data_IF_070805665936
#
_entry.id   IF_070805665936
#
_cell.length_a   1.000
_cell.length_b   1.000
_cell.length_c   1.000
_cell.angle_alpha   90.00
_cell.angle_beta   90.00
_cell.angle_gamma   90.00
#
_symmetry.space_group_name_H-M   'P 1'
#
loop_
_entity.id
_entity.type
_entity.pdbx_description
1 polymer ?
#
# COMPACT_ATOMS: atom_id res chain seq x y z
N UNK A 1 -15.98 -13.63 7.48
CA UNK A 1 -16.37 -12.53 7.05
C UNK A 1 -15.82 -12.38 5.86
N UNK A 2 -16.39 -11.79 4.88
CA UNK A 2 -15.46 -11.28 3.57
C UNK A 2 -14.67 -10.31 4.30
N UNK A 3 -13.44 -10.21 3.84
CA UNK A 3 -12.21 -8.94 3.80
C UNK A 3 -12.04 -7.87 2.83
N UNK A 4 -11.57 -7.07 2.41
CA UNK A 4 -11.28 -6.48 1.42
C UNK A 4 -10.64 -4.95 1.32
N UNK A 5 -9.79 -4.89 0.54
CA UNK A 5 -9.26 -3.69 0.27
C UNK A 5 -10.09 -2.70 -0.60
N UNK A 6 -10.25 -1.31 -0.43
CA UNK A 6 -10.78 -0.47 -1.80
C UNK A 6 -10.74 -0.55 -2.90
N UNK A 7 -9.80 -1.55 -3.20
CA UNK A 7 -9.20 -1.49 -4.45
C UNK A 7 -9.41 -2.55 -5.16
N UNK A 8 -10.51 -3.51 -4.07
CA UNK A 8 -10.83 -4.82 -5.11
C UNK A 8 -10.04 -6.16 -4.43
N UNK A 9 -9.25 -5.85 -3.71
CA UNK A 9 -8.68 -7.29 -2.89
C UNK A 9 -9.91 -7.84 -1.93
N UNK A 10 -9.93 -8.96 -2.66
CA UNK A 10 -11.16 -9.66 -1.60
C UNK A 10 -10.78 -11.07 -1.11
N UNK A 11 -10.95 -11.37 0.16
CA UNK A 11 -10.54 -12.47 0.88
C UNK A 11 -11.30 -12.82 1.43
N UNK A 12 -12.30 -14.32 2.15
CA UNK A 12 -12.79 -14.95 2.62
C UNK A 12 -11.75 -15.35 4.06
N UNK A 13 -12.21 -14.50 4.86
CA UNK A 13 -11.94 -14.49 6.54
C UNK A 13 -12.62 -15.42 7.24
N UNK A 14 -12.13 -17.01 7.89
CA UNK A 14 -12.85 -17.23 9.03
C UNK A 14 -11.65 -16.49 10.42
N UNK A 15 -12.73 -15.76 11.13
CA UNK A 15 -12.12 -15.12 12.05
C UNK A 15 -12.09 -15.98 13.22
N UNK A 16 -12.82 -16.69 13.13
CA UNK A 16 -12.33 -18.46 14.65
C UNK A 16 -11.44 -18.80 15.04
N UNK A 17 -10.97 -19.39 13.35
CA UNK A 17 -9.65 -20.03 13.26
C UNK A 17 -8.42 -19.10 12.83
N UNK A 18 -8.99 -17.93 12.22
CA UNK A 18 -7.56 -17.06 11.70
C UNK A 18 -7.46 -17.97 10.40
N UNK A 19 -8.09 -18.46 10.11
CA UNK A 19 -7.99 -18.75 8.35
C UNK A 19 -8.58 -18.23 7.17
N UNK A 20 -7.44 -17.99 5.98
CA UNK A 20 -7.70 -17.33 5.21
C UNK A 20 -7.89 -17.92 3.13
N UNK A 21 -8.96 -17.77 3.12
CA UNK A 21 -9.43 -18.13 1.58
C UNK A 21 -9.19 -17.38 0.41
N UNK A 22 -8.84 -16.94 -0.44
CA UNK A 22 -8.70 -16.46 -1.77
C UNK A 22 -9.36 -17.49 -3.20
N UNK A 23 -10.33 -17.50 -3.72
CA UNK A 23 -10.54 -18.08 -4.59
C UNK A 23 -10.69 -19.89 -4.40
N UNK A 24 -9.99 -20.29 -5.11
CA UNK A 24 -9.26 -21.79 -4.56
C UNK A 24 -8.05 -22.23 -3.41
N UNK A 25 -7.54 -21.06 -3.56
CA UNK A 25 -6.42 -20.77 -3.04
C UNK A 25 -6.74 -20.46 -1.32
N UNK A 26 -5.98 -22.01 -0.50
CA UNK A 26 -5.85 -21.62 1.26
C UNK A 26 -4.45 -21.24 1.70
N UNK A 27 -4.21 -19.81 2.72
CA UNK A 27 -3.14 -19.56 3.04
C UNK A 27 -2.74 -21.10 4.29
N UNK A 28 -1.41 -20.53 4.65
CA UNK A 28 -0.82 -21.84 4.56
C UNK A 28 -1.51 -22.16 6.22
N UNK A 29 -2.30 -23.50 7.18
CA UNK A 29 -2.62 -23.65 8.25
C UNK A 29 -1.83 -23.67 8.97
N UNK A 30 -0.72 -23.83 8.86
CA UNK A 30 0.15 -24.14 9.82
C UNK A 30 1.00 -23.12 10.54
N UNK A 31 0.86 -21.51 10.13
CA UNK A 31 0.96 -20.06 10.50
C UNK A 31 -0.19 -19.44 10.92
N UNK A 32 -1.29 -19.91 10.78
CA UNK A 32 -2.42 -19.66 11.64
C UNK A 32 -2.34 -20.09 13.08
N UNK A 33 -3.46 -18.94 13.83
CA UNK A 33 -4.29 -17.68 13.12
C UNK A 33 -3.34 -16.43 12.54
N UNK A 34 -4.37 -16.19 11.41
CA UNK A 34 -4.11 -14.61 10.99
C UNK A 34 -4.77 -13.62 11.26
N UNK A 35 -4.38 -12.24 11.56
CA UNK A 35 -5.04 -11.61 11.81
C UNK A 35 -4.58 -10.71 10.59
N UNK A 36 -6.53 -10.13 10.36
CA UNK A 36 -5.74 -9.64 8.68
C UNK A 36 -6.04 -7.66 9.19
N UNK A 37 -5.38 -7.23 8.59
CA UNK A 37 -5.12 -5.37 8.55
C UNK A 37 -5.45 -4.89 7.37
N UNK A 38 -6.44 -4.17 7.27
CA UNK A 38 -6.14 -3.40 6.28
C UNK A 38 -7.56 -3.35 5.52
N UNK A 39 -8.54 -3.68 6.27
CA UNK A 39 -9.91 -4.38 5.72
C UNK A 39 -11.01 -2.58 5.35
N UNK A 40 -11.47 -2.65 4.07
CA UNK A 40 -12.33 -0.96 3.76
C UNK A 40 -10.59 -0.48 3.49
N UNK A 41 -9.57 -0.12 3.75
CA UNK A 41 -8.66 0.59 3.58
C UNK A 41 -8.32 1.11 2.17
N UNK A 42 -8.17 2.23 1.90
CA UNK A 42 -7.58 2.96 0.66
C UNK A 42 -5.93 3.42 0.54
N UNK A 43 -5.26 3.75 1.31
CA UNK A 43 -3.83 3.39 1.54
C UNK A 43 -3.55 2.45 1.40
N UNK A 44 -3.59 1.27 0.60
CA UNK A 44 -2.88 -0.11 0.57
C UNK A 44 -3.51 -0.56 -0.68
N UNK A 45 -2.35 -1.12 -1.22
CA UNK A 45 -2.74 -2.15 -2.45
C UNK A 45 -3.67 -4.13 -2.75
N UNK A 46 -2.71 -4.36 -1.27
CA UNK A 46 -2.99 -5.45 -0.55
C UNK A 46 -2.77 -5.83 0.79
N UNK A 47 -4.09 -6.70 1.13
CA UNK A 47 -4.36 -6.97 2.90
C UNK A 47 -2.96 -7.77 3.19
N UNK A 48 -3.09 -7.20 4.61
CA UNK A 48 -1.85 -7.84 5.42
C UNK A 48 -2.21 -9.02 6.58
N UNK A 49 -1.37 -10.17 6.41
CA UNK A 49 -2.26 -11.02 7.23
C UNK A 49 -1.12 -11.05 8.67
N UNK A 50 -1.57 -11.02 9.49
CA UNK A 50 -0.21 -11.25 10.62
C UNK A 50 -0.11 -12.72 10.96
N UNK A 51 1.10 -13.31 11.32
CA UNK A 51 1.27 -14.39 11.95
C UNK A 51 2.23 -14.73 12.83
N UNK A 52 1.87 -15.67 13.84
CA UNK A 52 3.04 -15.53 14.89
C UNK A 52 4.91 -15.48 14.16
N UNK A 53 5.12 -16.03 13.32
CA UNK A 53 6.17 -16.32 12.54
C UNK A 53 6.42 -15.57 11.69
N UNK A 54 5.66 -14.61 11.55
CA UNK A 54 5.40 -13.35 9.85
C UNK A 54 4.25 -12.81 9.58
N UNK A 55 4.79 -11.36 8.79
CA UNK A 55 3.85 -10.81 8.33
C UNK A 55 4.18 -11.08 6.61
N UNK A 56 2.48 -11.87 6.35
CA UNK A 56 1.78 -12.50 4.80
C UNK A 56 1.47 -11.03 3.95
N UNK A 57 1.39 -11.29 2.74
CA UNK A 57 0.73 -11.09 1.68
C UNK A 57 -0.02 -11.61 0.80
N UNK A 58 -1.11 -11.28 0.03
CA UNK A 58 -1.22 -12.64 -1.38
C UNK A 58 -1.06 -11.98 -2.48
N UNK A 59 0.25 -12.31 -3.01
CA UNK A 59 1.04 -11.49 -4.14
C UNK A 59 -0.01 -11.92 -5.49
N UNK A 60 -1.35 -11.14 -5.84
CA UNK A 60 -2.29 -11.55 -7.16
C UNK A 60 -1.43 -12.04 -8.24
N UNK A 61 -0.16 -11.64 -8.52
CA UNK A 61 0.40 -11.30 -9.98
C UNK A 61 1.04 -12.98 -10.07
N UNK A 62 1.45 -13.52 -8.76
CA UNK A 62 1.94 -15.16 -8.25
C UNK A 62 0.43 -16.11 -8.11
N UNK A 63 -0.21 -15.70 -7.64
CA UNK A 63 -1.56 -16.43 -7.68
C UNK A 63 -1.04 -16.60 -5.82
N UNK A 64 -0.65 -16.61 -4.87
CA UNK A 64 0.34 -17.11 -3.76
C UNK A 64 0.45 -16.54 -2.85
N UNK A 65 0.32 -16.70 -1.42
CA UNK A 65 0.85 -16.03 -0.17
C UNK A 65 2.23 -15.54 -0.23
N UNK A 66 2.96 -14.84 0.10
CA UNK A 66 4.56 -14.66 0.46
C UNK A 66 4.43 -14.09 1.48
N UNK A 67 5.66 -14.94 2.67
CA UNK A 67 6.24 -13.61 3.47
C UNK A 67 6.75 -12.96 3.35
N UNK A 68 6.71 -11.58 3.59
CA UNK A 68 7.46 -10.58 3.82
C UNK A 68 8.11 -9.79 4.88
N UNK A 69 8.02 -10.45 6.08
CA UNK A 69 9.16 -10.21 6.87
C UNK A 69 8.34 -11.10 8.60
N UNK A 70 10.12 -10.73 9.06
CA UNK A 70 9.57 -11.31 10.73
C UNK A 70 8.00 -10.80 11.30
N UNK A 71 7.15 -11.20 12.17
CA UNK A 71 6.15 -10.25 12.84
C UNK A 71 7.26 -9.20 13.91
N UNK A 72 6.61 -7.93 13.39
CA UNK A 72 7.08 -6.57 14.00
C UNK A 72 6.61 -6.25 15.25
N UNK A 73 4.93 -6.79 15.74
CA UNK A 73 4.46 -5.95 16.19
C UNK A 73 4.84 -6.84 17.41
N UNK A 74 3.49 -6.00 18.50
CA UNK A 74 3.57 -6.58 20.46
C UNK A 74 2.35 -7.19 20.04
N UNK A 75 1.99 -7.68 21.51
CA UNK A 75 1.06 -8.01 21.20
C UNK A 75 -0.39 -6.63 21.39
N UNK A 76 -1.60 -7.72 21.37
CA UNK A 76 -2.93 -6.85 21.05
C UNK A 76 -3.10 -5.28 19.62
N UNK A 77 -2.78 -6.33 18.60
CA UNK A 77 -3.12 -5.21 17.48
C UNK A 77 -4.49 -4.49 16.94
N UNK A 78 -4.98 -3.64 16.97
CA UNK A 78 -6.19 -2.48 17.02
C UNK A 78 -5.62 -1.45 15.67
N UNK A 79 -7.15 -1.86 14.72
CA UNK A 79 -7.52 -0.86 13.87
C UNK A 79 -7.97 0.61 14.02
N UNK A 80 -7.46 1.43 14.28
CA UNK A 80 -7.89 2.88 14.68
C UNK A 80 -8.77 3.31 13.21
N UNK A 81 -8.32 2.99 12.29
CA UNK A 81 -9.05 2.99 11.06
C UNK A 81 -8.32 2.61 9.97
N UNK A 82 -9.33 1.76 8.84
CA UNK A 82 -8.71 0.59 8.00
C UNK A 82 -7.50 1.23 7.53
N UNK A 83 -6.66 2.39 7.72
CA UNK A 83 -5.45 3.00 7.20
C UNK A 83 -4.29 3.05 8.62
N UNK A 84 -4.95 3.36 9.63
CA UNK A 84 -4.22 3.49 10.86
C UNK A 84 -4.25 2.32 11.83
N UNK A 85 -3.27 2.08 12.25
CA UNK A 85 -3.55 0.77 13.34
C UNK A 85 -2.08 0.47 14.52
N UNK A 86 -2.71 0.22 15.63
CA UNK A 86 -2.03 0.35 17.01
C UNK A 86 -1.33 -0.91 17.44
N UNK A 87 -0.11 -1.35 17.69
CA UNK A 87 0.05 -2.46 19.03
C UNK A 87 -0.02 -1.97 20.65
N UNK A 88 0.54 -2.98 21.40
CA UNK A 88 0.09 -2.29 23.15
C UNK A 88 1.54 -0.84 23.08
N UNK A 89 2.15 -0.79 21.78
CA UNK A 89 3.34 0.30 22.32
C UNK A 89 3.44 1.28 21.30
N UNK A 90 2.72 1.08 20.09
CA UNK A 90 3.03 1.84 18.81
C UNK A 90 2.06 2.12 18.11
N UNK A 91 1.72 3.11 16.96
CA UNK A 91 1.34 3.39 16.04
C UNK A 91 1.82 3.56 14.88
N UNK A 92 0.96 2.79 13.81
CA UNK A 92 1.22 2.59 12.63
C UNK A 92 0.28 3.02 11.33
N UNK A 93 1.13 2.82 10.10
CA UNK A 93 -0.39 3.06 9.12
C UNK A 93 0.60 2.53 7.73
N UNK A 94 -0.72 1.84 7.05
CA UNK A 94 -0.26 1.68 5.59
C UNK A 94 -0.13 2.98 4.61
N UNK A 95 0.64 3.27 3.87
CA UNK A 95 0.90 4.36 2.72
C UNK A 95 1.28 3.67 1.39
N UNK A 96 1.04 4.45 0.38
CA UNK A 96 1.48 3.36 -0.94
C UNK A 96 2.64 4.07 -1.71
N UNK A 97 3.00 3.45 -2.58
CA UNK A 97 3.57 3.97 -3.85
C UNK A 97 3.79 3.16 -4.96
N UNK A 98 3.81 3.68 -5.76
CA UNK A 98 4.32 2.87 -7.63
C UNK A 98 5.60 3.17 -8.04
N UNK A 99 6.50 2.13 -8.32
CA UNK A 99 7.26 2.32 -9.44
C UNK A 99 6.94 2.62 -10.87
N UNK A 100 7.40 3.33 -11.49
CA UNK A 100 7.29 3.38 -12.96
C UNK A 100 8.65 3.39 -13.46
N UNK A 101 8.78 2.64 -14.30
CA UNK A 101 9.93 2.83 -15.55
C UNK A 101 10.13 3.80 -16.17
N UNK A 102 10.58 4.57 -16.88
CA UNK A 102 10.86 5.29 -17.96
C UNK A 102 11.66 5.08 -18.58
N UNK A 103 11.29 4.38 -20.16
CA UNK A 103 12.22 4.42 -20.80
C UNK A 103 11.79 5.41 -22.33
N UNK A 104 13.03 5.63 -22.66
CA UNK A 104 13.36 6.71 -23.61
C UNK A 104 12.28 6.76 -25.06
N UNK A 105 11.60 5.55 -24.92
CA UNK A 105 10.60 6.05 -26.42
C UNK A 105 9.67 4.76 -25.99
N UNK A 106 9.13 4.47 -25.07
CA UNK A 106 8.25 3.60 -24.28
C UNK A 106 7.07 4.58 -23.64
N UNK A 107 7.27 5.01 -23.20
CA UNK A 107 6.37 6.25 -22.58
C UNK A 107 6.69 5.57 -20.90
N UNK A 108 5.78 5.85 -19.82
CA UNK A 108 5.72 5.62 -18.52
C UNK A 108 5.17 4.17 -18.18
N UNK A 109 5.56 3.33 -17.33
CA UNK A 109 5.27 1.98 -17.59
C UNK A 109 4.98 1.55 -15.99
N UNK A 110 4.35 1.51 -15.57
CA UNK A 110 4.29 0.62 -14.30
C UNK A 110 4.97 -0.69 -13.80
N UNK A 111 5.73 -0.46 -12.84
CA UNK A 111 6.69 -1.72 -12.78
C UNK A 111 6.36 -2.37 -11.70
N UNK A 112 6.14 -1.93 -10.06
CA UNK A 112 5.58 -2.82 -9.08
C UNK A 112 4.81 -1.37 -8.17
N UNK A 113 3.59 -2.39 -7.83
CA UNK A 113 2.72 -1.20 -6.55
C UNK A 113 3.45 -1.81 -5.33
N UNK A 114 3.53 -1.00 -4.34
CA UNK A 114 4.30 -1.11 -3.26
C UNK A 114 3.10 -0.54 -2.23
N UNK A 115 2.91 -1.44 -0.99
CA UNK A 115 2.02 -1.21 0.29
C UNK A 115 2.84 -1.11 1.16
N UNK A 116 3.72 -0.09 1.87
CA UNK A 116 4.23 0.24 3.28
C UNK A 116 3.50 0.12 4.37
N UNK A 117 3.84 -0.89 5.45
CA UNK A 117 3.67 0.01 6.72
C UNK A 117 4.51 0.49 7.42
N UNK A 118 4.21 1.95 7.74
CA UNK A 118 4.90 3.18 8.72
C UNK A 118 4.83 3.06 10.09
N UNK A 119 5.97 2.75 10.85
CA UNK A 119 5.77 3.35 12.31
C UNK A 119 5.59 4.49 12.20
N UNK A 120 4.40 5.41 12.63
CA UNK A 120 4.46 7.03 13.16
C UNK A 120 5.38 6.98 14.31
N UNK A 121 4.72 6.55 15.09
CA UNK A 121 5.57 7.05 16.88
C UNK A 121 4.82 6.12 17.72
N UNK A 122 4.95 6.49 19.20
CA UNK A 122 4.40 5.61 20.43
C UNK A 122 3.15 5.80 20.07
N UNK A 123 2.21 5.10 20.52
CA UNK A 123 0.66 5.11 20.79
C UNK A 123 0.33 5.98 21.78
N UNK A 124 1.38 6.44 23.16
CA UNK A 124 0.85 7.20 24.26
C UNK A 124 0.71 8.51 23.88
N UNK A 125 -0.87 9.21 24.64
CA UNK A 125 -1.19 10.57 24.07
C UNK A 125 -2.03 10.78 22.81
N UNK A 126 -1.88 10.01 21.98
CA UNK A 126 -2.68 10.20 21.11
C UNK A 126 -4.40 9.93 21.01
N UNK A 127 -5.02 11.09 20.49
CA UNK A 127 -6.75 10.90 20.82
C UNK A 127 -7.20 11.47 19.80
N UNK A 128 -8.84 10.40 19.69
CA UNK A 128 -9.08 11.11 18.28
C UNK A 128 -9.85 12.35 18.85
N UNK A 129 -10.25 13.00 17.75
CA UNK A 129 -11.22 14.48 18.03
C UNK A 129 -12.31 14.25 17.65
N UNK A 130 -12.29 13.68 16.37
CA UNK A 130 -13.55 13.61 15.95
C UNK A 130 -13.48 13.01 13.70
N UNK A 131 -14.36 12.36 14.15
CA UNK A 131 -14.32 11.93 12.24
C UNK A 131 -15.10 13.25 11.35
N UNK A 132 -14.98 12.94 10.41
CA UNK A 132 -15.30 13.59 9.39
C UNK A 132 -15.55 13.01 8.37
N UNK A 133 -17.10 13.53 7.80
CA UNK A 133 -18.02 13.02 7.72
C UNK A 133 -18.81 13.19 6.47
N UNK A 134 -18.53 12.93 4.79
CA UNK A 134 -19.67 13.27 4.18
C UNK A 134 -20.32 11.81 3.73
N UNK A 135 -21.81 11.23 4.21
CA UNK A 135 -22.37 10.21 4.53
C UNK A 135 -21.91 8.89 4.94
N UNK A 136 -20.12 8.89 4.66
CA UNK A 136 -19.17 7.79 5.00
C UNK A 136 -17.96 8.74 6.14
N UNK A 137 -17.65 7.81 6.74
CA UNK A 137 -16.38 8.59 7.10
C UNK A 137 -15.11 9.20 5.91
N UNK A 138 -14.94 9.96 5.87
CA UNK A 138 -13.83 10.36 4.62
C UNK A 138 -12.30 10.89 5.44
N UNK A 139 -12.32 11.19 6.86
CA UNK A 139 -11.24 10.81 7.36
C UNK A 139 -11.46 11.73 8.74
N UNK A 140 -10.46 11.90 9.66
CA UNK A 140 -10.92 11.28 11.42
C UNK A 140 -9.37 12.55 11.97
N UNK A 141 -9.81 13.43 12.55
CA UNK A 141 -8.85 14.26 13.37
C UNK A 141 -8.07 13.92 14.78
N UNK A 142 -7.06 13.95 14.56
CA UNK A 142 -6.43 13.31 15.94
C UNK A 142 -5.32 14.68 16.66
N UNK A 143 -5.05 14.18 18.01
CA UNK A 143 -4.69 15.35 18.52
C UNK A 143 -3.33 14.60 19.57
N UNK A 144 -2.03 15.22 19.58
CA UNK A 144 -1.28 14.36 20.20
C UNK A 144 -0.30 15.58 20.94
N UNK A 145 -0.42 15.81 22.26
CA UNK A 145 0.40 16.80 22.87
C UNK A 145 -0.63 18.73 22.11
N UNK A 146 -0.02 19.11 21.56
CA UNK A 146 -0.66 20.34 20.89
C UNK A 146 -1.07 20.35 19.47
N UNK A 147 -0.33 19.65 19.03
CA UNK A 147 -0.60 19.12 17.72
C UNK A 147 -1.86 18.68 16.95
N UNK A 148 -2.22 18.90 16.09
CA UNK A 148 -3.48 18.00 15.30
C UNK A 148 -2.74 17.15 13.91
N UNK A 149 -3.82 16.53 14.03
CA UNK A 149 -3.25 15.31 12.38
C UNK A 149 -4.90 15.44 12.28
N UNK A 150 -4.74 15.29 10.43
CA UNK A 150 -5.61 14.33 9.70
C UNK A 150 -4.90 13.05 9.32
N UNK A 151 -5.59 12.06 9.52
CA UNK A 151 -6.03 10.69 9.25
C UNK A 151 -6.72 10.75 7.95
N UNK A 152 -6.41 10.22 6.42
CA UNK A 152 -6.78 10.49 5.33
C UNK A 152 -7.95 8.83 5.43
N UNK A 153 -9.18 9.23 4.97
CA UNK A 153 -9.72 8.13 4.63
C UNK A 153 -10.64 8.54 3.05
N UNK A 154 -10.23 9.57 2.15
CA UNK A 154 -10.72 10.70 1.36
C UNK A 154 -10.00 9.99 0.14
N UNK A 155 -8.69 9.46 -0.34
CA UNK A 155 -7.93 8.88 -1.05
C UNK A 155 -6.79 10.11 -1.51
N UNK A 156 -6.46 10.54 -0.33
CA UNK A 156 -5.53 11.74 -0.68
C UNK A 156 -4.09 11.22 -1.14
N UNK A 157 -3.11 11.61 -1.16
CA UNK A 157 -1.74 11.18 -1.97
C UNK A 157 -1.50 10.51 -0.54
N UNK A 158 -1.33 10.92 0.63
CA UNK A 158 -0.70 10.72 2.19
C UNK A 158 -1.43 10.23 3.01
N UNK A 159 -1.18 9.07 3.17
CA UNK A 159 -2.49 8.81 5.33
C UNK A 159 -2.37 9.88 6.16
N UNK A 160 -1.10 10.60 5.96
CA UNK A 160 -1.35 11.51 7.56
C UNK A 160 -0.74 12.64 7.04
N UNK A 161 -1.01 13.98 7.78
CA UNK A 161 -1.12 14.74 7.37
C UNK A 161 -0.96 15.63 8.76
N UNK A 162 0.02 16.51 9.45
CA UNK A 162 0.12 17.56 10.39
C UNK A 162 -0.79 18.81 9.85
N UNK A 163 -1.72 19.34 11.03
CA UNK A 163 -2.67 20.14 10.53
C UNK A 163 -1.75 21.51 10.65
N UNK A 164 -1.05 22.77 10.29
CA UNK A 164 -0.06 23.90 10.88
C UNK A 164 -0.66 24.76 11.31
N UNK A 165 -1.89 25.16 11.08
CA UNK A 165 -2.57 26.38 11.43
C UNK A 165 -4.04 26.18 12.01
N UNK A 166 -4.56 26.98 12.94
CA UNK A 166 -5.86 27.10 13.27
C UNK A 166 -6.97 26.92 12.72
N UNK A 167 -6.59 28.00 11.21
CA UNK A 167 -8.04 28.12 10.47
C UNK A 167 -8.31 26.85 9.60
N UNK A 168 -7.31 26.41 9.27
CA UNK A 168 -7.17 24.74 8.63
C UNK A 168 -7.50 23.62 9.77
N UNK A 169 -7.75 23.72 10.91
CA UNK A 169 -7.97 22.98 12.10
C UNK A 169 -9.25 23.53 12.11
N UNK A 170 -9.89 24.36 12.58
CA UNK A 170 -11.33 24.69 12.62
C UNK A 170 -11.95 24.70 11.49
N UNK A 171 -11.57 24.95 10.19
CA UNK A 171 -12.34 24.77 9.21
C UNK A 171 -12.43 22.77 8.80
N UNK A 172 -11.50 22.29 8.86
CA UNK A 172 -12.15 20.62 9.46
C UNK A 172 -12.81 20.53 9.94
N UNK A 173 -12.87 20.50 11.57
CA UNK A 173 -13.88 20.32 12.32
C UNK A 173 -15.09 20.57 12.15
N UNK A 174 -15.61 22.14 11.35
CA UNK A 174 -16.52 22.26 11.17
C UNK A 174 -17.02 22.00 9.73
N UNK A 175 -16.55 21.19 8.92
CA UNK A 175 -16.80 20.97 7.65
C UNK A 175 -18.00 19.96 7.55
N UNK A 176 -19.19 20.49 6.74
CA UNK A 176 -19.80 19.39 6.65
C UNK A 176 -19.81 18.48 5.27
N UNK A 177 -19.08 18.82 4.88
CA UNK A 177 -18.17 18.30 3.69
C UNK A 177 -16.81 18.43 3.43
N UNK A 178 -16.07 17.68 2.88
CA UNK A 178 -14.70 17.79 2.23
C UNK A 178 -14.60 17.66 1.00
N UNK A 179 -14.19 18.35 0.15
CA UNK A 179 -13.65 17.69 -1.05
C UNK A 179 -12.25 18.18 -1.23
N UNK A 180 -12.21 17.19 -2.27
CA UNK A 180 -10.64 16.63 -2.97
C UNK A 180 -9.77 18.06 -2.97
N UNK A 181 -10.30 18.68 -4.10
CA UNK A 181 -9.30 19.93 -4.39
C UNK A 181 -9.56 21.08 -3.21
N UNK A 182 -9.92 21.24 -2.17
CA UNK A 182 -9.90 21.70 -1.17
C UNK A 182 -8.75 21.18 -0.48
N UNK A 183 -8.83 19.79 0.22
CA UNK A 183 -7.22 19.58 0.42
C UNK A 183 -6.50 19.39 -0.15
N UNK A 184 -5.90 19.27 -1.29
CA UNK A 184 -5.30 19.30 -2.25
C UNK A 184 -4.62 20.68 -2.28
N UNK A 185 -5.16 21.25 -1.79
CA UNK A 185 -4.79 22.91 -1.87
C UNK A 185 -4.60 23.01 -0.37
N UNK A 186 -5.42 22.39 0.48
CA UNK A 186 -4.27 22.67 1.80
C UNK A 186 -2.84 21.93 1.91
N UNK A 187 -2.72 21.18 1.10
CA UNK A 187 -1.12 20.47 1.17
C UNK A 187 -0.48 21.44 0.63
N UNK A 188 -0.70 21.72 -0.78
CA UNK A 188 -0.24 22.77 -1.65
C UNK A 188 0.28 24.25 -0.97
N UNK A 189 -0.71 24.47 -0.13
CA UNK A 189 -0.46 25.74 0.62
C UNK A 189 0.20 25.54 2.26
N UNK A 190 1.03 24.52 2.51
CA UNK A 190 1.45 23.63 3.66
C UNK A 190 0.85 24.20 4.78
N UNK A 191 -0.57 23.96 4.80
CA UNK A 191 -1.68 24.15 5.54
C UNK A 191 -1.98 22.53 6.19
N UNK A 192 -1.55 21.46 5.27
CA UNK A 192 -1.97 20.06 5.30
C UNK A 192 -0.28 20.00 5.29
N UNK A 193 0.47 19.39 6.28
CA UNK A 193 2.05 18.81 5.91
C UNK A 193 1.97 17.42 6.42
N UNK A 194 2.85 16.78 5.36
CA UNK A 194 2.91 15.11 4.94
C UNK A 194 3.29 14.71 6.04
N UNK A 195 3.15 13.55 6.90
CA UNK A 195 4.35 13.18 7.81
C UNK A 195 4.58 11.81 7.25
N UNK A 196 6.04 11.69 7.51
CA UNK A 196 6.73 10.64 7.10
C UNK A 196 7.24 10.02 8.34
N UNK A 197 6.71 8.49 8.40
CA UNK A 197 7.47 7.64 9.23
C UNK A 197 8.31 6.74 8.88
N UNK A 198 8.81 5.84 9.77
CA UNK A 198 9.76 5.32 9.48
C UNK A 198 9.03 3.22 8.43
N UNK A 199 10.00 3.51 7.68
CA UNK A 199 9.65 2.34 6.69
C UNK A 199 9.81 0.56 7.96
N UNK A 200 9.02 0.06 7.88
CA UNK A 200 9.34 -0.90 8.96
C UNK A 200 9.12 -2.27 7.91
N UNK A 201 7.94 -2.52 7.15
CA UNK A 201 7.59 -3.34 6.16
C UNK A 201 7.20 -2.94 4.73
N UNK A 202 7.46 -3.79 3.71
CA UNK A 202 6.78 -3.77 2.48
C UNK A 202 6.16 -4.78 1.61
N UNK A 203 5.32 -4.58 1.16
CA UNK A 203 4.32 -5.52 0.54
C UNK A 203 5.12 -5.39 -1.02
N UNK A 204 5.36 -6.00 -2.03
CA UNK A 204 5.85 -5.16 -3.81
C UNK A 204 4.97 -6.36 -4.46
N UNK A 205 4.14 -5.89 -5.51
CA UNK A 205 3.37 -6.40 -6.14
C UNK A 205 4.11 -5.56 -7.34
N UNK A 206 5.40 -6.92 -8.19
CA UNK A 206 5.78 -6.55 -9.34
C UNK A 206 4.62 -6.75 -10.39
N UNK A 207 4.44 -5.61 -11.29
CA UNK A 207 3.49 -6.07 -12.64
C UNK A 207 3.91 -6.45 -14.22
N UNK A 208 5.40 -6.72 -13.87
CA UNK A 208 5.96 -6.95 -14.95
C UNK A 208 6.59 -8.15 -14.97
N UNK A 209 6.08 -9.29 -15.80
CA UNK A 209 6.29 -10.53 -16.42
C UNK A 209 6.66 -10.06 -17.84
N UNK A 210 5.54 -9.66 -18.40
CA UNK A 210 5.79 -9.66 -20.02
C UNK A 210 7.29 -8.57 -20.40
N UNK A 211 7.33 -7.55 -20.21
CA UNK A 211 8.12 -6.42 -21.03
C UNK A 211 9.59 -6.93 -20.40
N UNK A 212 9.91 -7.43 -19.17
CA UNK A 212 10.99 -7.64 -18.64
C UNK A 212 11.64 -8.71 -19.22
N UNK A 213 10.61 -9.35 -19.97
CA UNK A 213 10.95 -10.54 -20.73
C UNK A 213 11.04 -10.04 -22.31
N UNK A 214 10.83 -9.26 -22.52
CA UNK A 214 10.54 -8.53 -23.80
C UNK A 214 11.97 -7.80 -23.91
N UNK A 215 12.56 -7.28 -22.96
CA UNK A 215 13.77 -6.31 -23.11
C UNK A 215 14.69 -7.62 -22.87
N UNK A 216 14.75 -8.72 -22.19
CA UNK A 216 15.62 -9.60 -21.79
C UNK A 216 15.66 -10.19 -23.14
N UNK A 217 15.19 -10.56 -23.85
CA UNK A 217 15.30 -11.49 -24.97
C UNK A 217 14.98 -10.96 -26.15
N UNK A 218 14.50 -9.24 -26.28
CA UNK A 218 14.66 -9.26 -27.47
C UNK A 218 16.74 -8.87 -27.97
N UNK A 219 17.15 -8.41 -26.61
CA UNK A 219 18.43 -8.41 -27.09
C UNK A 219 19.43 -9.63 -27.72
N UNK A 220 18.78 -10.51 -27.13
CA UNK A 220 18.70 -12.30 -28.07
C UNK A 220 18.66 -12.67 -29.21
N UNK A 221 17.33 -12.15 -29.49
CA UNK A 221 16.72 -12.11 -30.60
C UNK A 221 17.44 -11.34 -31.32
N UNK A 222 17.97 -10.06 -31.47
CA UNK A 222 18.59 -9.05 -32.32
C UNK A 222 20.01 -9.66 -32.58
N UNK A 223 20.83 -10.47 -31.52
CA UNK A 223 21.57 -10.99 -31.58
C UNK A 223 21.13 -12.16 -32.84
N UNK A 224 20.26 -12.98 -33.09
CA UNK A 224 20.36 -14.41 -33.65
C UNK A 224 19.83 -13.80 -34.87
N UNK A 225 19.27 -12.82 -35.06
CA UNK A 225 18.73 -12.29 -36.68
C UNK A 225 20.38 -11.97 -37.14
N UNK A 226 21.26 -11.02 -36.38
CA UNK A 226 22.33 -10.49 -36.94
C UNK A 226 23.19 -11.95 -37.50
N UNK A 227 23.05 -12.91 -36.55
CA UNK A 227 23.94 -14.05 -36.82
C UNK A 227 23.66 -15.01 -38.08
N UNK A 228 22.14 -15.13 -38.13
CA UNK A 228 21.58 -15.47 -39.45
C UNK A 228 21.80 -14.60 -40.36
N UNK A 229 21.60 -13.14 -40.56
CA UNK A 229 21.96 -12.56 -41.78
C UNK A 229 23.56 -12.54 -42.26
N UNK A 230 24.52 -12.76 -40.95
CA UNK A 230 26.10 -12.89 -41.26
C UNK A 230 25.91 -14.44 -41.93
N UNK A 231 25.23 -15.66 -41.18
CA UNK A 231 25.66 -16.83 -42.29
C UNK A 231 25.10 -16.79 -43.97
N UNK A 232 24.06 -16.15 -44.09
CA UNK A 232 23.66 -15.67 -45.29
C UNK A 232 24.09 -15.23 -46.17
N UNK A 233 25.01 -14.05 -45.63
CA UNK A 233 25.69 -12.97 -46.42
C UNK A 233 27.03 -13.71 -46.97
N UNK A 234 27.73 -15.01 -46.13
CA UNK A 234 28.65 -15.89 -46.27
C UNK A 234 28.30 -16.58 -47.47
N UNK A 235 27.15 -17.75 -47.25
CA UNK A 235 26.38 -18.53 -48.34
C UNK A 235 26.34 -17.30 -49.43
N UNK A 236 25.71 -16.20 -49.95
CA UNK A 236 25.51 -15.69 -51.15
C UNK A 236 27.02 -15.22 -51.44
N UNK A 237 27.85 -14.97 -50.62
CA UNK A 237 29.92 -14.99 -51.31
C UNK A 237 30.30 -16.19 -52.10
N UNK A 238 30.05 -17.11 -51.29
CA UNK A 238 30.33 -18.62 -52.01
C UNK A 238 29.93 -19.63 -53.16
N UNK A 239 28.67 -18.35 -53.75
CA UNK A 239 28.33 -19.09 -55.05
C UNK A 239 28.24 -18.33 -56.30
#
# INVERSE_FOLDING_TARGET
KIVSTKQGNRVLYDEANGYVFIEDYSFDREKAPYKVLGNGGNHLYDLFFIAKDGIYFYNTQKKKQERIGDNIFSENIEELTPNVFTDDKNIYYFDTYDVWFKGKNTGHILTSKNTIIYYLDKKDNWEKVTDIRDGTVVGTIWKKGDDYYYFDEFYMKNTIYQIADKETLDYLLNANNINHDNMVNFVENKKLIVVNGEEKIRATTELSGVYRFVIKYSKIFLFILIAIGGIFRLYKKNK
#
